data_IF_533602124767
#
_entry.id   IF_533602124767
#
_cell.length_a   1.000
_cell.length_b   1.000
_cell.length_c   1.000
_cell.angle_alpha   90.00
_cell.angle_beta   90.00
_cell.angle_gamma   90.00
#
_symmetry.space_group_name_H-M   'P 1'
#
loop_
_entity.id
_entity.type
_entity.pdbx_description
1 polymer ?
#
# COMPACT_ATOMS: atom_id res chain seq x y z
N UNK A 1 9.52 2.64 16.39
CA UNK A 1 9.11 2.12 16.08
C UNK A 1 8.60 0.68 16.39
N UNK A 2 7.34 -0.04 16.17
CA UNK A 2 6.62 -1.03 16.53
C UNK A 2 6.55 -2.19 15.88
N UNK A 3 6.97 -3.00 17.01
CA UNK A 3 7.40 -4.06 16.08
C UNK A 3 5.56 -5.16 16.25
N UNK A 4 5.57 -5.46 15.14
CA UNK A 4 4.06 -5.84 15.17
C UNK A 4 4.27 -7.68 15.05
N UNK A 5 3.97 -8.21 16.17
CA UNK A 5 4.63 -9.72 16.44
C UNK A 5 3.66 -9.86 15.98
N UNK A 6 3.43 -10.55 14.56
CA UNK A 6 3.31 -11.27 13.93
C UNK A 6 4.09 -12.13 12.37
N UNK A 7 4.48 -13.14 11.73
CA UNK A 7 5.17 -13.64 11.08
C UNK A 7 4.75 -13.05 10.03
N UNK A 8 5.22 -12.57 8.96
CA UNK A 8 4.74 -12.66 7.60
C UNK A 8 5.39 -13.69 6.73
N UNK A 9 4.24 -14.05 6.01
CA UNK A 9 4.70 -15.03 4.97
C UNK A 9 5.69 -14.41 4.00
N UNK A 10 5.27 -13.01 3.53
CA UNK A 10 5.63 -11.83 2.20
C UNK A 10 6.11 -10.86 2.99
N UNK A 11 7.52 -9.91 3.22
CA UNK A 11 8.39 -9.20 3.49
C UNK A 11 8.91 -8.51 2.68
N UNK A 12 8.96 -6.71 2.38
CA UNK A 12 10.02 -6.23 1.71
C UNK A 12 10.26 -4.90 2.30
N UNK A 13 11.66 -4.89 2.50
CA UNK A 13 12.01 -2.93 2.71
C UNK A 13 12.78 -2.88 1.76
N UNK A 14 12.54 -1.51 1.39
CA UNK A 14 13.46 -0.82 0.06
C UNK A 14 13.87 0.93 0.77
N UNK A 15 14.53 1.16 0.80
CA UNK A 15 15.82 2.11 0.53
C UNK A 15 16.01 2.90 0.32
N UNK A 16 15.31 4.35 -0.29
CA UNK A 16 15.19 5.26 -1.04
C UNK A 16 16.74 6.47 -0.45
N UNK A 17 17.75 6.67 -1.42
CA UNK A 17 18.74 8.03 -0.37
C UNK A 17 18.27 8.63 -1.43
N UNK A 18 18.67 9.68 -1.55
CA UNK A 18 18.79 11.18 -2.58
C UNK A 18 18.94 12.28 -1.66
N UNK A 19 20.37 13.12 -2.40
CA UNK A 19 20.97 14.73 -1.76
C UNK A 19 20.33 15.53 -2.35
N UNK A 20 19.15 15.06 -3.51
CA UNK A 20 18.26 16.18 -4.40
C UNK A 20 17.02 15.51 -4.63
N UNK A 21 15.78 15.86 -4.61
CA UNK A 21 14.64 15.42 -5.37
C UNK A 21 13.56 16.94 -6.18
N UNK A 22 13.20 16.52 -7.16
CA UNK A 22 12.03 17.78 -7.23
C UNK A 22 10.90 16.84 -8.18
N UNK A 23 9.90 16.96 -8.31
CA UNK A 23 9.13 16.29 -8.51
C UNK A 23 8.76 17.64 -9.88
N UNK A 24 8.66 17.62 -11.01
CA UNK A 24 7.86 18.33 -12.19
C UNK A 24 6.51 19.21 -11.83
N UNK A 25 5.83 17.95 -12.15
CA UNK A 25 3.90 17.88 -11.49
C UNK A 25 3.90 16.75 -10.32
N UNK A 26 2.49 17.81 -9.73
CA UNK A 26 2.82 16.93 -8.04
C UNK A 26 1.90 15.11 -8.66
N UNK A 27 2.31 14.56 -7.51
CA UNK A 27 2.43 13.12 -7.82
C UNK A 27 1.09 12.78 -7.24
N UNK A 28 0.66 11.99 -8.57
CA UNK A 28 -0.59 11.66 -8.37
C UNK A 28 -0.71 9.96 -7.92
N UNK A 29 -0.60 9.37 -6.45
CA UNK A 29 -0.81 8.60 -5.86
C UNK A 29 -1.39 8.11 -5.60
N UNK A 30 -1.72 7.01 -5.56
CA UNK A 30 -3.05 6.34 -5.15
C UNK A 30 -2.45 5.04 -4.65
N UNK A 31 -2.78 4.45 -3.17
CA UNK A 31 -2.51 3.20 -3.01
C UNK A 31 -4.04 2.46 -2.22
N UNK A 32 -4.24 1.05 -3.02
CA UNK A 32 -5.47 0.47 -2.98
C UNK A 32 -5.01 -0.97 -2.29
N UNK A 33 -5.40 -1.19 -0.96
CA UNK A 33 -4.96 -2.54 -0.58
C UNK A 33 -6.16 -3.40 -0.77
N UNK A 34 -6.23 -4.24 -2.21
CA UNK A 34 -7.55 -5.03 -2.06
C UNK A 34 -6.92 -6.33 -1.11
N UNK A 35 -7.21 -5.74 0.49
CA UNK A 35 -6.95 -7.35 1.04
C UNK A 35 -8.41 -8.17 0.83
N UNK A 36 -8.34 -9.32 0.71
CA UNK A 36 -9.39 -10.05 0.88
C UNK A 36 -9.90 -10.09 2.19
N UNK A 37 -11.13 -10.23 3.29
CA UNK A 37 -11.32 -10.62 4.47
C UNK A 37 -10.15 -11.84 4.87
N UNK A 38 -9.96 -11.88 6.35
CA UNK A 38 -9.06 -12.73 6.67
C UNK A 38 -7.41 -12.30 6.42
N UNK A 39 -6.67 -11.61 4.80
CA UNK A 39 -5.80 -11.30 5.19
C UNK A 39 -5.02 -10.03 5.76
N UNK A 40 -3.71 -10.48 6.03
CA UNK A 40 -3.46 -8.56 6.99
C UNK A 40 -2.45 -8.55 6.64
N UNK A 41 -2.29 -7.42 6.38
CA UNK A 41 -1.37 -6.40 5.47
C UNK A 41 -0.71 -5.18 6.00
N UNK A 42 0.49 -4.62 5.71
CA UNK A 42 0.77 -3.37 6.50
C UNK A 42 1.45 -2.76 5.51
N UNK A 43 1.65 -1.53 5.04
CA UNK A 43 2.71 -0.61 4.32
C UNK A 43 2.54 0.43 4.81
N UNK A 44 4.03 0.42 5.18
CA UNK A 44 4.65 1.80 5.76
C UNK A 44 5.96 2.66 5.80
N UNK A 45 5.51 3.99 5.23
CA UNK A 45 6.77 4.51 5.61
C UNK A 45 7.40 5.14 6.52
N UNK A 46 8.92 5.36 6.63
CA UNK A 46 9.33 6.53 7.43
C UNK A 46 10.42 7.57 6.66
N UNK A 47 9.68 9.03 6.80
CA UNK A 47 10.42 9.86 5.86
C UNK A 47 11.05 10.79 6.25
N UNK A 48 12.86 11.15 6.21
CA UNK A 48 13.73 11.91 6.56
C UNK A 48 13.80 13.31 5.01
N UNK A 49 13.38 14.10 5.17
CA UNK A 49 13.74 15.39 4.29
C UNK A 49 12.45 15.19 3.04
N UNK A 50 11.54 14.90 3.82
CA UNK A 50 9.80 14.71 2.98
C UNK A 50 8.86 14.83 3.56
N UNK A 51 8.03 16.10 3.27
CA UNK A 51 6.75 16.18 4.17
C UNK A 51 5.84 15.66 4.22
N UNK A 52 4.75 15.03 4.18
CA UNK A 52 3.89 13.67 4.08
C UNK A 52 3.18 14.21 3.12
N UNK A 53 2.71 15.57 2.73
CA UNK A 53 2.71 15.63 1.11
C UNK A 53 3.47 16.62 0.24
N UNK A 54 4.17 16.12 -0.39
CA UNK A 54 5.62 16.62 -1.62
C UNK A 54 4.35 17.69 -2.20
N UNK A 55 5.44 18.89 -3.15
CA UNK A 55 4.73 19.84 -3.65
C UNK A 55 5.36 19.73 -5.22
N UNK A 56 4.90 20.04 -6.19
CA UNK A 56 5.24 20.23 -7.16
C UNK A 56 6.44 21.54 -7.42
N UNK A 57 7.62 21.56 -8.19
CA UNK A 57 8.50 22.35 -8.09
C UNK A 57 9.50 22.75 -6.93
N UNK A 58 8.74 22.27 -5.83
CA UNK A 58 9.63 22.75 -4.84
C UNK A 58 11.00 21.62 -4.21
N UNK A 59 12.48 22.19 -4.01
CA UNK A 59 13.38 20.98 -4.11
C UNK A 59 13.53 20.56 -3.07
N UNK A 60 13.32 18.71 -2.47
CA UNK A 60 13.66 18.25 -1.54
C UNK A 60 15.10 18.15 -1.28
N UNK A 61 16.06 17.80 0.04
CA UNK A 61 17.54 17.93 -0.23
C UNK A 61 17.31 16.74 0.75
N UNK A 62 18.56 16.25 0.98
CA UNK A 62 18.77 15.05 2.07
C UNK A 62 17.73 14.22 2.49
N UNK A 63 17.42 13.28 1.21
CA UNK A 63 15.85 12.47 1.46
C UNK A 63 16.23 11.28 1.51
N UNK A 64 15.48 10.74 2.81
CA UNK A 64 15.67 9.20 2.77
C UNK A 64 14.30 9.09 2.92
N UNK A 65 13.88 7.82 2.59
CA UNK A 65 12.43 7.06 2.58
C UNK A 65 12.74 5.58 3.07
N UNK A 66 12.31 4.89 3.74
CA UNK A 66 12.49 3.86 4.79
C UNK A 66 10.85 3.25 3.98
N UNK A 67 11.36 2.52 3.74
CA UNK A 67 9.80 1.68 3.37
C UNK A 67 9.80 -0.11 3.69
N UNK A 68 8.78 -0.11 4.29
CA UNK A 68 8.33 -1.54 4.74
C UNK A 68 6.70 -1.80 4.14
N UNK A 69 7.11 -3.69 3.67
CA UNK A 69 5.65 -3.88 3.07
C UNK A 69 5.84 -5.09 4.19
N UNK A 70 4.84 -5.92 4.84
CA UNK A 70 4.32 -6.93 4.96
C UNK A 70 3.44 -7.58 4.65
N UNK A 71 2.74 -8.58 4.23
CA UNK A 71 1.54 -9.61 4.15
C UNK A 71 1.79 -11.20 4.79
N UNK A 72 0.77 -11.39 5.66
CA UNK A 72 -0.14 -13.13 5.87
C UNK A 72 -1.16 -13.24 5.57
N UNK A 73 -1.50 -14.79 4.85
CA UNK A 73 -2.18 -15.43 4.64
C UNK A 73 -3.20 -15.59 6.01
N UNK A 74 -4.45 -15.59 5.54
CA UNK A 74 -5.33 -15.62 7.13
C UNK A 74 -5.18 -17.06 7.30
N UNK A 75 -4.98 -17.26 8.60
CA UNK A 75 -5.21 -18.27 9.73
C UNK A 75 -6.09 -19.51 8.93
N UNK A 76 -5.66 -20.63 8.72
CA UNK A 76 -6.68 -21.55 7.94
C UNK A 76 -7.97 -21.73 8.80
N UNK A 77 -7.96 -21.17 9.81
CA UNK A 77 -9.77 -21.52 10.51
C UNK A 77 -10.69 -20.23 10.07
N UNK A 78 -9.99 -19.13 9.12
CA UNK A 78 -10.96 -18.31 8.41
C UNK A 78 -11.05 -18.53 6.95
N UNK A 79 -11.00 -19.43 6.24
CA UNK A 79 -10.99 -19.58 4.89
C UNK A 79 -12.48 -20.19 5.24
N UNK A 80 -13.66 -19.95 5.77
CA UNK A 80 -15.24 -20.30 4.89
C UNK A 80 -15.79 -19.62 3.61
N UNK A 81 -15.68 -20.41 2.53
CA UNK A 81 -16.18 -20.42 1.66
C UNK A 81 -16.19 -18.82 0.40
N UNK A 82 -15.47 -19.03 -0.50
CA UNK A 82 -15.73 -18.40 -1.58
C UNK A 82 -17.37 -17.99 -1.96
N UNK A 83 -18.33 -17.25 -0.87
CA UNK A 83 -19.45 -16.67 -1.61
C UNK A 83 -19.45 -16.63 -3.46
N UNK A 84 -19.91 -17.72 -3.89
CA UNK A 84 -20.82 -17.52 -5.35
C UNK A 84 -20.60 -16.26 -6.03
N UNK A 85 -19.65 -15.98 -7.32
CA UNK A 85 -19.46 -14.73 -7.86
C UNK A 85 -21.07 -14.82 -8.65
N UNK A 86 -22.50 -14.19 -8.23
CA UNK A 86 -23.42 -13.96 -8.74
C UNK A 86 -23.16 -13.25 -10.26
N UNK A 87 -22.82 -13.63 -11.08
CA UNK A 87 -22.70 -13.55 -12.42
C UNK A 87 -24.65 -13.03 -12.53
N UNK A 88 -25.31 -12.11 -12.32
CA UNK A 88 -25.89 -11.56 -12.57
C UNK A 88 -25.90 -11.06 -14.07
N UNK A 89 -26.10 -11.19 -15.16
CA UNK A 89 -26.36 -10.41 -16.67
C UNK A 89 -26.98 -9.02 -16.25
N UNK A 90 -26.54 -8.16 -16.75
CA UNK A 90 -27.06 -6.92 -16.84
C UNK A 90 -28.33 -6.94 -17.83
N UNK A 91 -29.69 -7.04 -17.06
CA UNK A 91 -30.83 -6.87 -18.03
C UNK A 91 -30.85 -5.56 -18.68
N UNK A 92 -30.70 -5.19 -19.69
CA UNK A 92 -31.50 -4.24 -20.97
C UNK A 92 -32.60 -4.52 -20.65
N UNK A 93 -33.55 -3.35 -20.82
CA UNK A 93 -34.43 -3.28 -21.91
C UNK A 93 -35.36 -1.49 -20.33
N UNK A 94 -35.22 -0.44 -20.62
CA UNK A 94 -36.36 0.09 -21.78
C UNK A 94 -37.84 -0.53 -21.67
N UNK A 95 -38.56 0.23 -20.81
CA UNK A 95 -39.50 1.31 -21.26
C UNK A 95 -40.70 2.54 -19.98
#
# INVERSE_FOLDING_TARGET
MSEHSWEPDVSFTARVVGRRLRWHDGPRTSVSFHGSPGYRSVSESDRLGLPDRVRAGHTYRDITVDYRFACALPDSETAENPGEDDDQPRSQSSR
#
